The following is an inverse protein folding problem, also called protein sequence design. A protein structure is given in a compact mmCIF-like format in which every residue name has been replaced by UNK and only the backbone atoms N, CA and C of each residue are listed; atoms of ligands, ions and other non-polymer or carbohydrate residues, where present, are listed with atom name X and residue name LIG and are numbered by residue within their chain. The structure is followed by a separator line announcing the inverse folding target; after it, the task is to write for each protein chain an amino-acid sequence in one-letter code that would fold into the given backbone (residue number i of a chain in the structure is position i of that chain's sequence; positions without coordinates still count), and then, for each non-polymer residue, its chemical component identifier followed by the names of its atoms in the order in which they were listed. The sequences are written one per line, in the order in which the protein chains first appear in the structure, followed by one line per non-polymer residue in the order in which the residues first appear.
data_IF_371315652097
#
_entry.id   IF_371315652097
#
_cell.length_a   1.000
_cell.length_b   1.000
_cell.length_c   1.000
_cell.angle_alpha   90.00
_cell.angle_beta   90.00
_cell.angle_gamma   90.00
#
_symmetry.space_group_name_H-M   'P 1'
#
loop_
_entity.id
_entity.type
_entity.pdbx_description
1 polymer ?
#
# COMPACT_ATOMS: atom_id res chain seq x y z
N UNK A 1 -10.30 6.91 23.22
CA UNK A 1 -9.50 5.81 22.13
C UNK A 1 -10.64 5.14 21.12
N UNK A 2 -11.50 4.96 20.13
CA UNK A 2 -11.53 4.39 19.55
C UNK A 2 -10.94 3.01 19.85
N UNK A 3 -11.75 1.75 19.78
CA UNK A 3 -10.92 0.28 19.24
C UNK A 3 -10.40 -0.14 18.13
N UNK A 4 -11.05 0.58 17.12
CA UNK A 4 -10.25 0.90 15.93
C UNK A 4 -8.51 1.10 16.01
N UNK A 5 -8.90 2.65 16.55
CA UNK A 5 -7.63 3.55 16.69
C UNK A 5 -6.18 2.32 17.48
N UNK A 6 -6.76 2.18 18.31
CA UNK A 6 -5.89 1.25 19.69
C UNK A 6 -5.46 0.21 18.71
N UNK A 7 -6.38 -0.43 17.88
CA UNK A 7 -5.77 -2.17 16.76
C UNK A 7 -4.38 -1.59 15.82
N UNK A 8 -5.18 -0.25 15.40
CA UNK A 8 -4.19 0.09 13.99
C UNK A 8 -2.62 0.26 14.61
N UNK A 9 -2.67 1.53 15.90
CA UNK A 9 -1.54 2.04 16.87
C UNK A 9 -0.87 0.78 17.22
N UNK A 10 -1.69 -0.62 17.88
CA UNK A 10 -0.85 -1.59 18.25
C UNK A 10 0.22 -2.33 16.71
N UNK A 11 -1.02 -2.32 15.67
CA UNK A 11 -0.52 -3.02 14.65
C UNK A 11 1.17 -2.04 13.70
N UNK A 12 0.79 -0.83 14.22
CA UNK A 12 1.62 0.00 13.83
C UNK A 12 3.55 -0.42 14.14
N UNK A 13 3.04 -0.46 15.85
CA UNK A 13 4.13 -0.87 17.21
C UNK A 13 4.88 -2.19 16.30
N UNK A 14 3.75 -3.37 16.06
CA UNK A 14 4.18 -4.90 15.71
C UNK A 14 5.22 -4.89 14.04
N UNK A 15 4.46 -3.55 13.32
CA UNK A 15 5.43 -3.73 12.24
C UNK A 15 6.72 -2.85 12.01
N UNK A 16 6.66 -2.24 13.13
CA UNK A 16 8.00 -1.38 13.39
C UNK A 16 9.09 -2.45 13.99
N UNK A 17 8.15 -3.16 14.95
CA UNK A 17 9.70 -4.11 15.69
C UNK A 17 10.13 -5.39 14.86
N UNK A 18 9.01 -5.24 13.99
CA UNK A 18 9.53 -6.35 12.53
C UNK A 18 10.29 -5.86 11.83
N UNK A 19 10.19 -4.35 11.37
CA UNK A 19 11.30 -3.80 10.38
C UNK A 19 12.72 -3.58 11.66
N UNK A 20 12.47 -3.49 12.84
CA UNK A 20 13.79 -3.47 13.40
C UNK A 20 14.57 -4.51 13.48
N UNK A 21 13.89 -5.55 13.83
CA UNK A 21 14.49 -6.95 14.27
C UNK A 21 14.90 -7.47 12.76
N UNK A 22 13.91 -6.65 11.38
CA UNK A 22 14.96 -7.41 10.26
C UNK A 22 16.11 -6.50 9.99
N UNK A 23 16.11 -5.18 10.18
CA UNK A 23 17.44 -4.51 10.22
C UNK A 23 18.11 -4.98 11.03
N UNK A 24 18.08 -5.45 12.37
CA UNK A 24 18.97 -6.11 12.91
C UNK A 24 19.69 -7.38 12.22
N UNK A 25 19.25 -8.37 11.79
CA UNK A 25 19.50 -9.71 11.18
C UNK A 25 20.14 -9.18 10.39
N UNK A 26 19.94 -8.37 9.48
CA UNK A 26 20.92 -7.64 7.86
C UNK A 26 22.18 -7.17 8.39
N UNK A 27 22.08 -6.70 9.73
CA UNK A 27 23.30 -5.28 10.24
C UNK A 27 24.30 -6.70 11.00
N UNK A 28 23.57 -7.79 11.66
CA UNK A 28 24.58 -8.47 11.94
C UNK A 28 25.34 -9.70 11.27
N UNK A 29 24.37 -10.17 9.96
CA UNK A 29 25.10 -10.74 8.81
C UNK A 29 26.07 -9.74 7.69
N UNK A 30 26.25 -8.22 8.15
CA UNK A 30 26.92 -7.39 7.54
C UNK A 30 28.09 -7.01 8.32
N UNK A 31 28.40 -7.23 9.04
CA UNK A 31 29.70 -7.08 10.38
C UNK A 31 30.69 -8.25 9.86
N UNK A 32 31.98 -8.23 9.26
CA UNK A 32 32.60 -9.55 9.17
C UNK A 32 33.38 -9.64 10.44
N UNK A 33 32.97 -10.88 10.49
CA UNK A 33 34.01 -12.13 11.54
C UNK A 33 35.29 -11.71 12.26
N UNK A 34 35.88 -10.62 11.89
CA UNK A 34 37.24 -10.36 11.29
C UNK A 34 37.98 -10.25 12.73
N UNK A 35 37.75 -10.50 14.15
CA UNK A 35 37.82 -10.39 15.11
C UNK A 35 37.77 -11.29 16.19
N UNK A 36 37.34 -12.68 15.73
CA UNK A 36 37.72 -13.63 16.43
C UNK A 36 38.83 -15.05 16.06
N UNK A 37 39.69 -14.32 15.61
CA UNK A 37 41.17 -15.30 14.70
C UNK A 37 42.32 -14.86 15.70
N UNK A 38 42.34 -14.15 16.08
CA UNK A 38 44.06 -14.10 16.82
C UNK A 38 44.52 -15.05 17.99
N UNK A 39 43.97 -16.23 17.33
CA UNK A 39 44.87 -17.32 18.05
C UNK A 39 45.21 -18.41 17.18
N UNK A 40 46.25 -17.89 16.12
CA UNK A 40 46.72 -18.67 15.12
C UNK A 40 48.74 -18.85 15.68
N UNK A 41 49.18 -19.78 15.91
CA UNK A 41 50.11 -19.91 16.60
C UNK A 41 51.15 -19.91 15.57
N UNK A 42 51.79 -19.23 15.04
CA UNK A 42 52.94 -19.05 14.09
C UNK A 42 53.95 -20.30 14.23
N UNK A 43 53.85 -21.57 13.93
CA UNK A 43 54.85 -22.32 13.59
C UNK A 43 55.53 -22.42 12.14
N UNK A 44 56.88 -21.36 11.97
CA UNK A 44 57.45 -21.27 10.36
C UNK A 44 58.14 -23.19 10.88
N UNK A 45 58.11 -23.60 9.62
CA UNK A 45 58.23 -24.85 8.77
C UNK A 45 58.07 -25.41 7.60
N UNK A 46 59.10 -25.57 7.04
CA UNK A 46 58.93 -26.17 5.93
C UNK A 46 58.24 -26.11 4.36
N UNK A 47 58.67 -25.26 3.15
CA UNK A 47 59.27 -25.85 2.16
C UNK A 47 58.32 -26.94 1.07
N UNK A 48 57.22 -26.88 0.67
CA UNK A 48 57.40 -27.69 -0.72
C UNK A 48 56.76 -26.83 -2.02
N UNK A 49 57.88 -26.38 -2.55
CA UNK A 49 57.24 -26.17 -3.73
C UNK A 49 56.87 -26.79 -5.15
N UNK A 50 55.65 -26.51 -5.30
CA UNK A 50 54.70 -27.19 -6.61
C UNK A 50 54.38 -25.64 -6.85
N UNK A 51 54.37 -25.27 -8.27
CA UNK A 51 54.54 -25.42 -9.58
C UNK A 51 53.09 -25.81 -9.95
N UNK A 52 52.98 -24.57 -11.05
CA UNK A 52 51.70 -24.68 -12.26
C UNK A 52 50.50 -24.10 -11.19
N UNK A 53 50.24 -22.97 -12.51
CA UNK A 53 49.11 -22.37 -12.87
C UNK A 53 47.99 -22.95 -12.90
N UNK A 54 47.09 -22.73 -11.63
CA UNK A 54 45.62 -23.45 -11.41
C UNK A 54 44.86 -22.10 -10.62
N UNK A 55 44.70 -21.29 -11.45
CA UNK A 55 44.06 -19.82 -10.74
C UNK A 55 42.95 -19.70 -10.58
N UNK A 56 41.62 -20.63 -11.21
CA UNK A 56 39.98 -20.56 -11.55
C UNK A 56 39.40 -21.81 -11.03
N UNK A 57 39.85 -22.99 -10.58
CA UNK A 57 38.92 -24.12 -10.11
C UNK A 57 38.79 -24.27 -8.59
N UNK A 58 37.71 -23.47 -8.11
CA UNK A 58 37.08 -23.69 -6.87
C UNK A 58 36.63 -25.09 -6.89
N UNK A 59 37.33 -26.09 -5.67
CA UNK A 59 36.74 -27.34 -5.85
C UNK A 59 35.27 -27.50 -6.05
N UNK A 60 34.60 -28.70 -6.39
CA UNK A 60 33.56 -28.79 -6.58
C UNK A 60 32.80 -29.43 -5.54
N UNK A 61 33.62 -29.63 -4.23
CA UNK A 61 32.67 -29.32 -2.82
C UNK A 61 32.42 -27.83 -2.36
N UNK A 62 33.62 -26.86 -2.75
CA UNK A 62 33.55 -25.43 -2.49
C UNK A 62 32.33 -25.04 -2.62
N UNK A 63 32.16 -25.63 -4.43
CA UNK A 63 31.46 -24.92 -5.11
C UNK A 63 29.93 -25.20 -4.45
N UNK A 64 29.69 -26.70 -4.16
CA UNK A 64 28.73 -26.99 -3.40
C UNK A 64 28.07 -26.64 -2.23
N UNK A 65 29.32 -26.66 -1.67
CA UNK A 65 28.88 -25.67 -0.38
C UNK A 65 28.43 -24.08 -0.57
N UNK A 66 28.74 -23.56 -1.24
CA UNK A 66 28.79 -22.16 -2.03
C UNK A 66 27.16 -22.10 -2.03
N UNK A 67 26.65 -22.99 -2.75
CA UNK A 67 25.30 -22.96 -3.74
C UNK A 67 24.03 -23.28 -2.47
N UNK A 68 24.74 -24.08 -1.56
CA UNK A 68 23.59 -24.32 -0.33
C UNK A 68 23.57 -23.33 0.57
N UNK A 69 25.02 -22.62 1.01
CA UNK A 69 24.83 -21.54 1.79
C UNK A 69 24.06 -20.31 1.20
N UNK A 70 24.14 -19.82 -0.08
CA UNK A 70 23.43 -18.97 -0.79
C UNK A 70 21.99 -19.32 -0.94
N UNK A 71 21.33 -20.77 -1.08
CA UNK A 71 20.00 -21.09 -0.71
C UNK A 71 19.88 -20.73 0.68
N UNK A 72 20.32 -21.41 1.82
CA UNK A 72 19.58 -21.20 3.02
C UNK A 72 19.70 -19.46 3.29
N UNK A 73 20.46 -18.93 2.46
CA UNK A 73 19.87 -17.11 2.99
C UNK A 73 19.19 -16.61 2.23
N UNK A 74 19.02 -17.10 1.03
CA UNK A 74 17.89 -16.76 0.26
C UNK A 74 16.27 -17.10 1.02
N UNK A 75 16.30 -18.16 1.17
CA UNK A 75 15.15 -18.70 1.94
C UNK A 75 15.27 -18.03 3.29
N UNK A 76 16.42 -17.73 3.88
CA UNK A 76 16.21 -16.62 5.35
C UNK A 76 15.77 -15.17 4.87
N UNK A 77 16.17 -14.51 3.92
CA UNK A 77 16.17 -13.29 3.37
C UNK A 77 14.93 -13.05 2.79
N UNK A 78 14.16 -14.16 2.25
CA UNK A 78 12.94 -14.39 1.95
C UNK A 78 11.54 -13.93 2.73
N UNK A 79 11.86 -14.85 3.92
CA UNK A 79 11.16 -15.28 5.36
C UNK A 79 11.38 -13.81 5.74
N UNK A 80 12.21 -13.19 6.27
CA UNK A 80 12.36 -12.06 6.63
C UNK A 80 11.57 -10.90 6.16
N UNK A 81 11.80 -10.75 4.64
CA UNK A 81 11.24 -9.77 4.09
C UNK A 81 9.27 -10.05 4.16
N UNK A 82 9.46 -11.36 3.91
CA UNK A 82 7.55 -11.69 3.75
C UNK A 82 6.78 -11.52 5.06
N UNK A 83 7.53 -11.76 6.26
CA UNK A 83 7.05 -11.19 8.03
C UNK A 83 6.74 -9.61 7.98
N UNK A 84 7.79 -9.29 6.80
CA UNK A 84 7.65 -7.72 7.53
C UNK A 84 6.55 -7.21 6.02
N UNK A 85 6.44 -7.50 4.73
CA UNK A 85 5.83 -7.25 4.45
C UNK A 85 4.00 -7.97 4.24
N UNK A 86 4.04 -8.91 5.38
CA UNK A 86 2.50 -9.69 5.84
C UNK A 86 2.33 -8.12 6.97
N UNK A 87 3.02 -7.33 7.90
CA UNK A 87 2.85 -6.87 9.49
C UNK A 87 2.15 -5.21 8.43
N UNK A 88 3.11 -4.95 7.32
CA UNK A 88 2.75 -3.69 6.94
C UNK A 88 1.56 -4.02 5.92
N UNK A 89 1.30 -4.93 5.20
CA UNK A 89 -0.49 -5.51 4.38
C UNK A 89 -1.49 -5.32 6.10
N UNK A 90 -1.12 -6.12 7.18
CA UNK A 90 -2.28 -5.87 8.12
C UNK A 90 -2.48 -4.19 8.62
N UNK A 91 -1.10 -3.32 9.02
CA UNK A 91 -1.50 -2.06 9.34
C UNK A 91 -2.25 -1.26 8.32
N UNK A 92 -1.78 -1.73 6.85
CA UNK A 92 -2.47 -1.06 5.50
C UNK A 92 -4.12 -1.06 5.81
N UNK A 93 -4.28 -2.43 5.93
CA UNK A 93 -5.87 -2.92 5.89
C UNK A 93 -6.46 -2.55 7.32
N UNK A 94 -5.82 -1.90 8.08
CA UNK A 94 -6.59 -0.97 9.47
C UNK A 94 -6.59 0.15 9.03
N UNK A 95 -5.65 1.06 8.59
CA UNK A 95 -5.65 2.48 8.28
C UNK A 95 -6.80 2.39 7.71
N UNK A 96 -7.24 1.66 6.54
CA UNK A 96 -7.96 1.74 5.78
C UNK A 96 -9.14 1.57 6.44
N UNK A 97 -9.46 0.86 7.36
CA UNK A 97 -10.73 0.39 8.01
C UNK A 97 -11.20 1.90 8.66
N UNK A 98 -10.07 2.68 9.56
CA UNK A 98 -10.10 4.41 9.95
C UNK A 98 -10.52 5.17 8.79
N UNK A 99 -10.70 4.80 7.64
CA UNK A 99 -10.83 5.60 6.56
C UNK A 99 -10.22 6.49 6.12
N UNK A 100 -8.77 5.67 5.93
CA UNK A 100 -7.82 6.33 5.28
C UNK A 100 -8.36 5.54 3.43
N UNK A 101 -8.00 6.59 2.50
CA UNK A 101 -8.77 6.63 1.25
C UNK A 101 -7.23 5.48 0.64
N UNK A 102 -7.51 4.81 0.06
CA UNK A 102 -6.25 3.91 -1.24
C UNK A 102 -6.26 4.49 -2.23
N UNK A 103 -5.37 4.80 -2.81
CA UNK A 103 -4.99 5.08 -4.75
C UNK A 103 -5.31 3.48 -5.52
N UNK A 104 -5.25 4.03 -6.94
CA UNK A 104 -5.59 2.76 -7.87
C UNK A 104 -4.09 1.93 -7.61
N UNK A 105 -2.67 2.34 -7.27
CA UNK A 105 -1.55 1.86 -7.15
C UNK A 105 -1.42 1.43 -5.11
N UNK A 106 -2.08 1.07 -4.92
CA UNK A 106 -2.44 0.91 -3.33
C UNK A 106 -1.60 1.48 -2.62
N UNK A 107 -1.49 2.95 -2.42
CA UNK A 107 -0.82 3.50 -1.09
C UNK A 107 -1.92 4.53 -0.05
N UNK A 108 -1.81 4.56 0.88
CA UNK A 108 -3.30 4.99 1.46
C UNK A 108 -2.81 6.47 1.25
N UNK A 109 -3.89 7.22 0.43
CA UNK A 109 -4.00 8.50 0.95
C UNK A 109 -4.16 9.12 1.97
N UNK A 110 -3.84 10.03 2.79
CA UNK A 110 -4.28 11.12 3.74
C UNK A 110 -4.50 12.47 3.06
N UNK A 111 -5.98 12.42 3.04
CA UNK A 111 -6.58 14.15 2.59
C UNK A 111 -7.09 14.89 3.69
N UNK A 112 -6.37 16.04 4.01
CA UNK A 112 -6.50 17.29 4.50
C UNK A 112 -7.94 17.29 4.56
N UNK A 113 -8.60 17.47 6.09
CA UNK A 113 -9.84 17.68 6.54
C UNK A 113 -10.07 19.12 6.02
N UNK A 114 -9.49 20.32 5.69
CA UNK A 114 -10.03 21.29 4.88
C UNK A 114 -10.27 21.58 3.77
N UNK A 115 -9.51 20.28 2.88
CA UNK A 115 -9.92 19.60 1.45
C UNK A 115 -11.23 19.24 1.37
N UNK A 116 -11.44 18.32 2.50
CA UNK A 116 -12.37 17.33 2.65
C UNK A 116 -14.11 18.84 2.64
N UNK A 117 -13.91 20.08 3.60
CA UNK A 117 -14.70 20.51 4.05
C UNK A 117 -15.16 21.36 2.69
N UNK A 118 -13.76 21.51 2.24
CA UNK A 118 -14.11 22.50 0.89
C UNK A 118 -14.39 21.78 -0.02
N UNK A 119 -14.23 20.78 -0.57
CA UNK A 119 -15.11 19.74 -1.27
C UNK A 119 -16.60 19.49 -0.99
N UNK A 120 -16.67 19.20 -0.10
CA UNK A 120 -18.16 18.94 0.39
C UNK A 120 -18.93 20.18 0.59
N UNK A 121 -18.21 21.84 0.76
CA UNK A 121 -18.82 23.46 0.43
C UNK A 121 -19.14 23.07 -1.17
N UNK A 122 -18.31 22.70 -1.81
CA UNK A 122 -18.68 23.44 -3.23
C UNK A 122 -19.17 22.28 -3.87
N UNK A 123 -19.43 21.11 -3.44
CA UNK A 123 -20.86 19.88 -4.00
C UNK A 123 -22.54 20.01 -3.39
N UNK A 124 -21.91 20.89 -2.18
CA UNK A 124 -23.76 21.45 -1.40
C UNK A 124 -24.44 22.79 -1.92
N UNK A 125 -23.19 23.64 -2.88
CA UNK A 125 -23.69 24.72 -2.99
C UNK A 125 -24.14 24.58 -4.78
N UNK A 126 -23.18 23.36 -5.87
CA UNK A 126 -23.71 22.95 -6.86
C UNK A 126 -25.18 21.88 -6.19
N UNK A 127 -25.36 21.18 -5.81
CA UNK A 127 -26.35 20.55 -5.60
C UNK A 127 -27.56 21.22 -4.95
N UNK A 128 -27.41 22.51 -4.47
CA UNK A 128 -28.07 23.76 -4.17
C UNK A 128 -28.38 24.07 -5.48
N UNK A 129 -28.10 24.53 -6.45
CA UNK A 129 -28.45 25.29 -7.91
C UNK A 129 -29.06 24.23 -8.65
N UNK A 130 -28.30 23.17 -8.73
CA UNK A 130 -29.32 22.09 -9.46
C UNK A 130 -30.90 22.39 -9.06
N UNK A 131 -30.84 21.84 -7.57
CA UNK A 131 -32.45 21.78 -6.74
C UNK A 131 -33.19 22.80 -7.28
N UNK A 132 -32.49 23.83 -7.31
CA UNK A 132 -33.86 25.16 -7.73
C UNK A 132 -34.08 25.50 -9.09
N UNK A 133 -33.27 24.81 -9.95
CA UNK A 133 -32.94 24.77 -11.48
C UNK A 133 -34.19 23.96 -12.01
N UNK A 134 -34.43 22.65 -10.93
CA UNK A 134 -35.16 21.50 -11.10
C UNK A 134 -36.84 22.27 -11.19
N UNK A 135 -36.57 22.76 -9.87
CA UNK A 135 -37.89 23.39 -9.04
C UNK A 135 -38.90 24.40 -10.59
N UNK A 136 -37.93 24.84 -11.39
CA UNK A 136 -38.30 25.72 -11.98
C UNK A 136 -38.39 25.16 -12.92
N UNK A 137 -37.85 24.14 -13.68
CA UNK A 137 -38.67 23.52 -15.00
C UNK A 137 -39.36 22.94 -14.49
N UNK A 138 -39.74 22.59 -13.35
CA UNK A 138 -41.27 21.66 -12.93
C UNK A 138 -42.37 21.88 -13.21
N UNK A 139 -42.15 23.83 -12.68
CA UNK A 139 -42.83 24.47 -12.56
C UNK A 139 -43.18 25.45 -14.21
N UNK A 140 -42.29 25.16 -15.04
CA UNK A 140 -42.46 25.69 -16.31
C UNK A 140 -43.47 24.55 -16.84
N UNK A 141 -42.93 23.58 -16.56
CA UNK A 141 -43.68 22.53 -17.07
C UNK A 141 -45.05 22.07 -16.57
N UNK A 142 -45.33 22.04 -15.47
CA UNK A 142 -46.77 22.93 -15.21
C UNK A 142 -47.66 23.64 -15.41
N UNK A 143 -46.96 24.58 -16.01
CA UNK A 143 -47.91 25.81 -16.80
C UNK A 143 -48.18 25.66 -18.12
N UNK A 144 -47.04 25.42 -18.90
CA UNK A 144 -47.52 24.38 -20.10
C UNK A 144 -48.73 23.53 -20.32
N UNK A 145 -48.23 22.24 -19.43
CA UNK A 145 -49.63 21.48 -19.29
C UNK A 145 -51.04 22.14 -18.94
N UNK A 146 -51.09 23.05 -17.84
CA UNK A 146 -52.10 23.96 -17.95
C UNK A 146 -52.45 24.49 -18.90
N UNK A 147 -51.56 25.47 -19.57
CA UNK A 147 -52.09 26.33 -21.02
C UNK A 147 -52.75 25.19 -22.00
N UNK A 148 -51.84 23.94 -22.13
CA UNK A 148 -52.61 23.18 -23.27
C UNK A 148 -53.97 22.67 -22.88
N UNK A 149 -54.04 22.55 -22.01
CA UNK A 149 -55.59 21.70 -20.83
C UNK A 149 -56.65 23.02 -21.49
N UNK A 150 -56.58 24.17 -20.85
CA UNK A 150 -57.31 25.07 -21.51
C UNK A 150 -57.29 25.48 -22.47
N UNK A 151 -56.49 25.14 -23.53
CA UNK A 151 -56.59 25.21 -25.02
C UNK A 151 -57.37 24.25 -25.66
N UNK A 152 -57.24 23.23 -25.26
CA UNK A 152 -58.21 21.45 -25.82
C UNK A 152 -59.38 21.76 -25.08
N UNK A 153 -59.82 22.40 -23.65
CA UNK A 153 -61.15 22.64 -23.42
C UNK A 153 -61.95 24.02 -24.22
N UNK A 154 -61.03 24.50 -24.88
CA UNK A 154 -61.24 25.65 -25.68
C UNK A 154 -61.76 25.61 -27.09
N UNK A 155 -61.70 24.40 -27.58
CA UNK A 155 -61.65 24.13 -28.73
C UNK A 155 -63.31 23.83 -28.88
N UNK A 156 -64.25 23.89 -29.30
CA UNK A 156 -65.81 23.86 -29.71
C UNK A 156 -65.69 23.03 -30.50
N UNK A 157 -65.89 21.57 -30.39
CA UNK A 157 -66.65 20.29 -30.99
C UNK A 157 -67.52 20.53 -31.63
N UNK A 158 -67.61 20.57 -32.94
CA UNK A 158 -68.60 20.89 -33.64
C UNK A 158 -69.51 19.43 -33.49
N UNK A 159 -70.94 19.66 -33.24
CA UNK A 159 -71.99 18.79 -33.25
C UNK A 159 -71.97 17.91 -33.98
N UNK A 160 -71.52 16.76 -34.14
CA UNK A 160 -72.21 15.53 -35.63
C UNK A 160 -73.81 15.90 -35.74
N UNK A 161 -74.37 16.50 -36.65
CA UNK A 161 -75.88 16.22 -37.32
C UNK A 161 -75.99 15.14 -38.12
#
# INVERSE_FOLDING_TARGET
MTASIAVAEQLLAVCVEKMRDALQATLEDALPESELGASAPSNTGDLVAWGGAHANDIPDTLKQRLEWEQGVEQQRVGSIAAAVQHSFQQLKAAVVELGGGVNASGEVIDVLVAELDYSIERISSERSRLGKLMVEYYGEAERLAAAIEEEILSIKVPSLK
#
